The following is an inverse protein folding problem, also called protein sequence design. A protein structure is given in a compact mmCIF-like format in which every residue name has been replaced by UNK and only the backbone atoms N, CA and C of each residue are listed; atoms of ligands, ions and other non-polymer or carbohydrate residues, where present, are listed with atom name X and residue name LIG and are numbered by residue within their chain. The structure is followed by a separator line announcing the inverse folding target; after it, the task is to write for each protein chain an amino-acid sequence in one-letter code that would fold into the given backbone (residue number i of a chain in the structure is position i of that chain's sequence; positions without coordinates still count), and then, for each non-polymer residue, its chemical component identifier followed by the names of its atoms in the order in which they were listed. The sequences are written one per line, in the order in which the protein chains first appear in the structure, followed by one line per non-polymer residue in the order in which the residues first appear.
data_IF_976822722488
#
_entry.id   IF_976822722488
#
_cell.length_a   1.000
_cell.length_b   1.000
_cell.length_c   1.000
_cell.angle_alpha   90.00
_cell.angle_beta   90.00
_cell.angle_gamma   90.00
#
_symmetry.space_group_name_H-M   'P 1'
#
loop_
_entity.id
_entity.type
_entity.pdbx_description
1 polymer ?
#
# COMPACT_ATOMS: atom_id res chain seq x y z
N UNK A 1 36.95 32.63 13.72
CA UNK A 1 36.68 32.74 12.14
C UNK A 1 36.23 31.10 12.41
N UNK A 2 34.80 31.08 11.85
CA UNK A 2 34.06 30.31 10.56
C UNK A 2 34.45 28.88 10.62
N UNK A 3 33.71 28.06 10.67
CA UNK A 3 33.74 26.17 9.79
C UNK A 3 32.81 25.59 10.31
N UNK A 4 31.67 26.07 11.21
CA UNK A 4 30.32 25.56 11.39
C UNK A 4 29.68 24.92 10.31
N UNK A 5 30.09 26.16 9.33
CA UNK A 5 28.71 26.41 8.29
C UNK A 5 28.58 25.50 6.80
N UNK A 6 29.37 24.08 6.96
CA UNK A 6 29.16 23.46 5.61
C UNK A 6 29.03 22.33 5.61
N UNK A 7 28.45 21.23 6.47
CA UNK A 7 27.92 19.86 6.67
C UNK A 7 26.37 20.25 6.74
N UNK A 8 25.77 21.15 6.00
CA UNK A 8 24.54 21.16 5.92
C UNK A 8 24.43 20.97 4.52
N UNK A 9 24.50 19.60 3.71
CA UNK A 9 24.68 19.24 2.50
C UNK A 9 23.34 17.97 2.27
N UNK A 10 21.86 17.88 2.48
CA UNK A 10 21.38 17.44 2.30
C UNK A 10 21.28 16.08 1.67
N UNK A 11 21.68 14.91 2.88
CA UNK A 11 21.46 13.92 2.58
C UNK A 11 19.69 13.02 2.99
N UNK A 12 18.96 14.29 2.31
CA UNK A 12 18.16 13.62 1.75
C UNK A 12 17.44 12.48 1.22
N UNK A 13 18.43 11.27 1.25
CA UNK A 13 17.45 9.82 0.21
C UNK A 13 16.25 10.36 0.06
N UNK A 14 16.27 10.18 -1.34
CA UNK A 14 14.76 10.31 -1.92
C UNK A 14 14.33 9.25 -0.79
N UNK A 15 12.75 10.06 -0.55
CA UNK A 15 11.76 8.89 0.33
C UNK A 15 11.56 7.95 -0.75
N UNK A 16 12.43 6.52 -0.95
CA UNK A 16 11.74 6.10 -1.76
C UNK A 16 11.06 4.73 -1.42
N UNK A 17 9.64 5.47 -1.14
CA UNK A 17 8.42 4.28 -0.56
C UNK A 17 8.64 2.89 -1.59
N UNK A 18 9.59 1.81 -0.70
CA UNK A 18 9.01 0.30 -0.95
C UNK A 18 7.51 0.28 -1.73
N UNK A 19 7.84 -0.13 -2.81
CA UNK A 19 6.62 -0.58 -3.53
C UNK A 19 5.23 -1.24 -1.81
N UNK A 20 4.27 -0.64 -2.12
CA UNK A 20 3.19 -1.47 -1.51
C UNK A 20 2.93 -2.95 -1.72
N UNK A 21 3.44 -3.85 -1.44
CA UNK A 21 3.39 -5.31 -1.91
C UNK A 21 1.71 -6.38 -1.24
N UNK A 22 1.53 -6.81 -2.29
CA UNK A 22 0.51 -8.12 -1.79
C UNK A 22 1.12 -9.53 -2.46
N UNK A 23 -0.34 -10.60 -1.72
CA UNK A 23 0.10 -11.61 -2.37
C UNK A 23 -1.34 -11.84 -2.81
N UNK A 24 -1.09 -13.72 -3.92
CA UNK A 24 -2.13 -14.21 -3.88
C UNK A 24 -3.21 -14.31 -2.94
N UNK A 25 -2.80 -15.03 -1.53
CA UNK A 25 -2.92 -15.21 -0.19
C UNK A 25 -3.45 -14.41 0.48
N UNK A 26 -3.17 -12.96 0.84
CA UNK A 26 -3.85 -11.61 1.02
C UNK A 26 -5.35 -11.70 0.39
N UNK A 27 -5.09 -11.49 -1.36
CA UNK A 27 -6.24 -11.27 -2.17
C UNK A 27 -7.48 -12.56 -1.71
N UNK A 28 -7.31 -13.74 -1.40
CA UNK A 28 -8.00 -14.68 -1.03
C UNK A 28 -8.61 -13.97 0.72
N UNK A 29 -7.82 -13.37 1.84
CA UNK A 29 -8.09 -12.68 3.12
C UNK A 29 -8.84 -11.48 2.64
N UNK A 30 -8.99 -10.95 1.40
CA UNK A 30 -9.60 -9.97 0.93
C UNK A 30 -11.06 -10.42 0.51
N UNK A 31 -11.32 -11.29 0.45
CA UNK A 31 -12.41 -12.03 -0.25
C UNK A 31 -12.44 -12.85 -1.27
N UNK A 32 -11.35 -12.70 -2.42
CA UNK A 32 -11.39 -13.40 -3.83
C UNK A 32 -11.18 -15.25 -3.50
N UNK A 33 -12.06 -15.31 -4.04
CA UNK A 33 -11.53 -17.14 -4.72
C UNK A 33 -10.24 -17.34 -5.07
N UNK A 34 -10.17 -18.49 -4.91
CA UNK A 34 -8.79 -19.23 -5.19
C UNK A 34 -8.47 -18.63 -7.14
N UNK A 35 -9.98 -19.06 -7.69
CA UNK A 35 -9.87 -18.18 -9.08
C UNK A 35 -9.49 -17.22 -9.53
N UNK A 36 -10.43 -16.29 -8.43
CA UNK A 36 -10.14 -14.48 -8.81
C UNK A 36 -8.83 -14.03 -8.64
N UNK A 37 -8.52 -14.68 -7.32
CA UNK A 37 -6.88 -14.07 -7.41
C UNK A 37 -5.85 -14.89 -8.20
N UNK A 38 -6.09 -15.80 -8.84
CA UNK A 38 -5.33 -16.29 -10.00
C UNK A 38 -5.85 -15.04 -11.23
N UNK A 39 -6.95 -15.26 -11.78
CA UNK A 39 -7.17 -13.93 -12.48
C UNK A 39 -6.30 -12.82 -12.81
N UNK A 40 -7.01 -12.33 -10.99
CA UNK A 40 -6.16 -10.51 -11.06
C UNK A 40 -4.34 -10.53 -10.95
N UNK A 41 -3.74 -11.79 -10.41
CA UNK A 41 -2.13 -11.68 -10.91
C UNK A 41 -1.88 -11.76 -11.95
N UNK A 42 -2.71 -13.33 -12.92
CA UNK A 42 -2.50 -13.64 -14.02
C UNK A 42 -1.42 -12.81 -15.03
N UNK A 43 -2.12 -11.55 -15.26
CA UNK A 43 -1.82 -10.60 -16.27
C UNK A 43 -0.65 -9.86 -16.06
N UNK A 44 0.21 -10.05 -14.55
CA UNK A 44 1.06 -9.29 -13.61
C UNK A 44 1.99 -9.99 -13.37
N UNK A 45 3.40 -9.17 -13.82
CA UNK A 45 4.34 -9.79 -13.60
C UNK A 45 4.58 -9.31 -11.98
N UNK A 46 5.43 -10.42 -11.28
CA UNK A 46 5.79 -10.98 -9.72
C UNK A 46 6.91 -9.96 -10.00
N UNK A 47 6.31 -8.94 -8.84
CA UNK A 47 7.94 -7.98 -8.21
C UNK A 47 9.28 -8.89 -7.10
N UNK A 48 8.28 -9.86 -6.90
CA UNK A 48 9.08 -10.98 -5.90
C UNK A 48 8.19 -11.79 -5.60
N UNK A 49 9.58 -12.80 -4.85
CA UNK A 49 8.59 -13.75 -3.81
C UNK A 49 9.28 -13.69 -2.37
N UNK A 50 8.03 -12.80 -1.73
CA UNK A 50 7.99 -13.48 -0.15
C UNK A 50 7.39 -15.02 0.13
N UNK A 51 9.33 -15.43 1.03
CA UNK A 51 8.60 -16.76 1.30
C UNK A 51 8.61 -17.62 0.77
N UNK A 52 7.46 -18.05 0.18
CA UNK A 52 7.10 -19.08 -0.96
C UNK A 52 5.93 -18.35 -1.55
N UNK A 53 5.54 -17.06 -1.76
CA UNK A 53 4.39 -16.61 -2.73
C UNK A 53 4.80 -15.35 -3.52
N UNK A 54 5.13 -15.74 -4.50
CA UNK A 54 4.82 -14.28 -5.41
C UNK A 54 4.24 -12.95 -4.57
N UNK A 55 4.94 -11.91 -4.43
CA UNK A 55 4.41 -10.37 -4.49
C UNK A 55 4.18 -9.66 -5.73
N UNK A 56 3.21 -9.01 -5.73
CA UNK A 56 2.79 -8.27 -6.39
C UNK A 56 2.49 -6.76 -6.07
N UNK A 57 2.67 -5.44 -6.92
CA UNK A 57 2.37 -4.05 -6.31
C UNK A 57 1.28 -3.97 -6.52
N UNK A 58 0.63 -3.33 -5.41
CA UNK A 58 -0.60 -3.39 -4.93
C UNK A 58 -1.15 -2.69 -5.99
N UNK A 59 -0.48 -1.06 -6.82
CA UNK A 59 -1.20 -0.74 -7.16
C UNK A 59 -1.27 -1.19 -9.12
N UNK A 60 -0.60 -2.45 -9.48
CA UNK A 60 -1.10 -3.48 -10.42
C UNK A 60 -2.29 -4.31 -10.24
N UNK A 61 -2.30 -4.67 -8.95
CA UNK A 61 -3.50 -5.39 -8.86
C UNK A 61 -4.76 -4.75 -8.58
N UNK A 62 -5.02 -3.16 -8.27
CA UNK A 62 -5.87 -2.43 -8.77
C UNK A 62 -6.42 -2.22 -10.31
N UNK A 63 -4.99 -1.52 -10.94
CA UNK A 63 -5.45 -1.84 -12.38
C UNK A 63 -6.21 -3.05 -12.68
N UNK A 64 -4.82 -3.92 -12.83
CA UNK A 64 -5.94 -4.90 -13.46
C UNK A 64 -6.75 -5.56 -12.26
N UNK A 65 -7.46 -5.32 -11.52
CA UNK A 65 -8.73 -5.24 -10.95
C UNK A 65 -10.15 -4.68 -11.86
N UNK A 66 -9.46 -3.41 -12.04
CA UNK A 66 -10.19 -2.45 -12.58
C UNK A 66 -10.62 -3.26 -14.16
N UNK A 67 -9.65 -3.57 -14.74
CA UNK A 67 -9.63 -4.25 -15.95
C UNK A 67 -10.99 -5.59 -15.91
N UNK A 68 -10.79 -6.31 -15.10
CA UNK A 68 -12.18 -7.08 -15.27
C UNK A 68 -13.06 -6.50 -15.32
N UNK A 69 -13.20 -5.46 -14.21
CA UNK A 69 -14.54 -5.01 -14.00
C UNK A 69 -15.29 -4.76 -15.02
N UNK A 70 -14.49 -4.04 -15.97
CA UNK A 70 -15.06 -3.55 -17.41
C UNK A 70 -15.60 -4.26 -17.88
N UNK A 71 -15.30 -5.78 -17.99
CA UNK A 71 -16.12 -6.86 -18.61
C UNK A 71 -17.88 -6.12 -18.65
N UNK A 72 -18.58 -6.64 -19.43
CA UNK A 72 -19.96 -6.07 -19.04
C UNK A 72 -20.51 -7.65 -18.71
N UNK A 73 -19.93 -8.65 -18.78
CA UNK A 73 -20.31 -10.24 -18.96
C UNK A 73 -19.72 -10.82 -17.45
N UNK A 74 -19.54 -9.88 -16.50
CA UNK A 74 -19.14 -10.66 -15.40
C UNK A 74 -20.51 -10.87 -14.11
N UNK A 75 -20.62 -11.55 -13.65
CA UNK A 75 -21.44 -11.79 -12.97
C UNK A 75 -21.42 -11.28 -11.61
N UNK A 76 -22.82 -10.71 -11.43
CA UNK A 76 -23.03 -9.20 -10.09
C UNK A 76 -22.52 -10.19 -8.97
N UNK A 77 -22.63 -10.95 -8.12
CA UNK A 77 -22.06 -11.67 -7.00
C UNK A 77 -20.35 -11.17 -7.39
N UNK A 78 -19.69 -11.80 -8.82
CA UNK A 78 -18.48 -11.32 -8.46
C UNK A 78 -18.16 -9.87 -8.60
N UNK A 79 -18.44 -8.99 -9.50
CA UNK A 79 -18.39 -7.80 -9.30
C UNK A 79 -18.60 -7.06 -8.12
N UNK A 80 -19.25 -7.68 -7.18
CA UNK A 80 -19.44 -7.04 -5.45
C UNK A 80 -17.96 -7.38 -4.68
N UNK A 81 -17.93 -8.52 -4.88
CA UNK A 81 -16.50 -9.26 -4.28
C UNK A 81 -15.67 -8.76 -5.18
N UNK A 82 -14.73 -7.97 -6.25
CA UNK A 82 -14.22 -7.57 -7.00
C UNK A 82 -14.01 -6.31 -6.18
N UNK A 83 -15.05 -5.09 -5.91
CA UNK A 83 -15.25 -3.84 -5.50
C UNK A 83 -14.95 -4.12 -4.27
N UNK A 84 -15.57 -5.29 -3.36
CA UNK A 84 -15.44 -5.23 -2.14
C UNK A 84 -13.68 -5.55 -1.97
N UNK A 85 -12.67 -6.52 -2.95
CA UNK A 85 -11.33 -6.27 -2.90
C UNK A 85 -10.53 -5.09 -3.42
N UNK A 86 -11.26 -4.09 -4.14
CA UNK A 86 -10.81 -2.81 -4.16
C UNK A 86 -10.47 -2.02 -3.73
N UNK A 87 -12.22 -2.17 -2.69
CA UNK A 87 -11.79 -1.04 -1.46
C UNK A 87 -11.04 -1.32 -0.34
N UNK A 88 -10.56 -2.71 -0.03
CA UNK A 88 -9.36 -2.80 1.18
C UNK A 88 -8.35 -2.84 0.27
N UNK A 89 -7.92 -2.53 -0.80
CA UNK A 89 -6.81 -2.13 -1.46
C UNK A 89 -6.52 -0.36 -1.37
N UNK A 90 -7.44 0.08 -2.15
CA UNK A 90 -7.15 1.52 -1.70
C UNK A 90 -7.29 1.54 -0.16
N UNK A 91 -8.24 1.22 0.64
CA UNK A 91 -7.67 1.61 2.41
C UNK A 91 -6.43 1.55 2.55
N UNK A 92 -5.26 0.36 1.90
CA UNK A 92 -4.41 0.17 2.38
C UNK A 92 -3.18 1.24 1.72
N UNK A 93 -3.62 1.77 0.62
CA UNK A 93 -2.84 2.86 0.12
C UNK A 93 -3.45 4.41 0.64
N UNK A 94 -4.38 4.50 0.65
CA UNK A 94 -4.83 5.50 1.34
C UNK A 94 -4.58 6.11 2.59
N UNK A 95 -3.32 5.12 3.45
CA UNK A 95 -3.05 5.08 4.54
C UNK A 95 -1.55 6.20 4.45
N UNK A 96 -1.52 6.62 2.69
CA UNK A 96 -0.33 7.44 3.42
C UNK A 96 -1.06 8.83 2.45
N UNK A 97 -0.84 9.49 3.91
CA UNK A 97 -1.42 11.17 3.74
C UNK A 97 -0.35 11.65 3.25
N UNK A 98 -0.63 12.42 2.00
CA UNK A 98 0.19 13.43 1.22
C UNK A 98 -0.28 14.78 2.22
N UNK A 99 0.65 15.57 2.86
CA UNK A 99 0.58 16.39 3.66
C UNK A 99 1.66 18.27 2.69
N UNK A 100 0.85 19.20 2.64
CA UNK A 100 1.04 20.67 2.13
C UNK A 100 1.80 20.93 3.54
N UNK A 101 3.36 20.96 3.78
CA UNK A 101 4.15 21.73 4.23
C UNK A 101 3.89 23.06 4.30
N UNK A 102 2.86 24.07 4.40
CA UNK A 102 2.76 25.49 4.81
C UNK A 102 4.04 25.80 5.27
N UNK A 103 5.01 26.67 4.90
CA UNK A 103 5.96 27.13 5.28
C UNK A 103 5.81 28.42 6.09
N UNK A 104 5.31 27.52 7.62
CA UNK A 104 5.26 28.53 8.23
C UNK A 104 6.68 29.19 9.13
N UNK A 105 6.14 30.23 9.01
CA UNK A 105 7.06 31.41 9.92
C UNK A 105 7.98 30.86 11.10
N UNK A 106 7.45 30.25 11.95
CA UNK A 106 7.82 29.43 13.36
C UNK A 106 8.46 28.02 12.76
N UNK A 107 10.22 28.19 13.61
CA UNK A 107 10.58 26.87 13.47
C UNK A 107 10.36 25.79 14.22
N UNK A 108 9.82 26.04 15.77
CA UNK A 108 9.08 25.07 16.39
C UNK A 108 8.09 24.41 16.28
N UNK A 109 6.98 25.02 15.30
CA UNK A 109 6.03 24.63 15.13
C UNK A 109 5.83 23.62 14.06
N UNK A 110 6.94 23.99 13.19
CA UNK A 110 7.47 23.09 11.99
C UNK A 110 8.19 21.53 12.29
N UNK A 111 9.13 21.91 13.29
CA UNK A 111 9.81 20.69 14.10
C UNK A 111 8.77 19.95 14.89
N UNK A 112 7.59 20.35 15.49
CA UNK A 112 6.63 19.65 16.45
C UNK A 112 5.56 18.78 15.17
N UNK A 113 5.08 19.51 13.78
CA UNK A 113 4.18 19.08 13.10
C UNK A 113 5.10 17.79 12.24
N UNK A 114 6.41 17.92 11.55
CA UNK A 114 7.44 16.88 11.35
C UNK A 114 7.30 16.40 12.02
N UNK A 115 7.65 16.07 13.13
CA UNK A 115 7.53 14.66 14.36
C UNK A 115 6.51 14.87 14.40
N UNK A 116 4.94 15.05 14.76
CA UNK A 116 3.91 14.31 14.50
C UNK A 116 3.31 13.56 13.08
N UNK A 117 3.99 13.69 11.86
CA UNK A 117 3.95 13.55 10.83
C UNK A 117 4.71 11.92 10.91
N UNK A 118 5.93 12.13 11.06
CA UNK A 118 6.71 10.81 11.59
C UNK A 118 5.99 9.88 12.59
N UNK A 119 5.64 10.04 13.03
CA UNK A 119 4.78 9.31 14.11
C UNK A 119 3.71 8.87 13.81
N UNK A 120 2.49 9.70 13.44
CA UNK A 120 1.03 9.00 12.21
C UNK A 120 1.65 8.16 11.24
N UNK A 121 3.14 8.30 10.49
CA UNK A 121 3.06 7.71 9.10
C UNK A 121 3.56 6.16 9.89
N UNK A 122 4.58 5.67 10.79
CA UNK A 122 4.80 4.54 11.77
C UNK A 122 3.77 4.52 12.16
N UNK A 123 2.45 4.77 12.48
CA UNK A 123 1.47 4.48 12.96
C UNK A 123 0.62 3.80 11.59
N UNK A 124 0.56 4.58 10.66
CA UNK A 124 0.19 3.99 9.32
C UNK A 124 0.77 3.10 9.02
N UNK A 125 1.89 2.80 8.68
CA UNK A 125 3.12 1.72 8.69
C UNK A 125 2.24 0.48 9.62
N UNK A 126 2.52 0.53 10.19
CA UNK A 126 1.84 -0.52 11.32
C UNK A 126 0.48 -0.94 11.32
N UNK A 127 -0.34 -0.17 10.91
CA UNK A 127 -1.42 -0.54 10.67
C UNK A 127 -1.90 -1.43 9.78
N UNK A 128 -1.25 -1.17 8.32
CA UNK A 128 -1.10 -1.74 7.01
C UNK A 128 -0.57 -3.12 7.48
N UNK A 129 0.82 -3.16 7.62
CA UNK A 129 1.47 -3.94 8.18
C UNK A 129 0.52 -5.36 8.98
N UNK A 130 -0.26 -4.66 10.17
CA UNK A 130 -1.39 -5.52 10.94
C UNK A 130 -2.47 -5.89 9.49
N UNK A 131 -2.98 -5.19 9.02
CA UNK A 131 -4.30 -5.43 8.19
C UNK A 131 -4.04 -6.22 6.84
N UNK A 132 -2.36 -6.37 6.67
CA UNK A 132 -1.66 -7.75 5.65
C UNK A 132 -1.48 -8.59 6.98
N UNK A 133 -0.88 -8.97 7.65
CA UNK A 133 -0.85 -10.49 8.39
C UNK A 133 -2.33 -10.99 8.87
N UNK A 134 -3.52 -10.05 9.10
CA UNK A 134 -4.75 -10.60 9.30
C UNK A 134 -5.31 -10.98 8.26
N UNK A 135 -5.44 -10.32 7.27
CA UNK A 135 -5.69 -11.28 5.94
C UNK A 135 -4.57 -12.48 5.33
N UNK A 136 -3.26 -12.19 5.77
CA UNK A 136 -2.86 -13.62 5.62
C UNK A 136 -3.19 -14.87 6.35
N UNK A 137 -3.44 -14.58 7.74
CA UNK A 137 -4.12 -15.39 8.60
C UNK A 137 -5.59 -15.80 7.62
N UNK A 138 -6.47 -14.87 7.36
CA UNK A 138 -7.80 -15.30 7.28
C UNK A 138 -7.59 -16.17 5.97
N UNK A 139 -6.80 -15.76 4.61
CA UNK A 139 -6.76 -16.86 3.15
C UNK A 139 -6.06 -17.75 3.80
N UNK A 140 -5.30 -17.71 4.91
CA UNK A 140 -4.81 -19.24 4.79
C UNK A 140 -6.23 -20.67 5.63
N UNK A 141 -6.89 -20.28 5.88
CA UNK A 141 -8.33 -20.47 6.62
C UNK A 141 -9.43 -20.40 5.20
N UNK A 142 -9.71 -19.60 4.57
CA UNK A 142 -10.21 -20.23 3.53
C UNK A 142 -10.16 -20.75 2.34
#
# INVERSE_FOLDING_TARGET
MNNITQKLHNQSLPIQNEPLTTTRIQLKGYGASQYQARIITQPLTPFGVSKRSYTYAVTDVISSTRQILENPRIHLKTRHQLEAILTSLFNRLDNVVNVPFIQGTDPQLSQVSKQLFKNMMNVNRYLTELNGKVATLKGKHK
#
